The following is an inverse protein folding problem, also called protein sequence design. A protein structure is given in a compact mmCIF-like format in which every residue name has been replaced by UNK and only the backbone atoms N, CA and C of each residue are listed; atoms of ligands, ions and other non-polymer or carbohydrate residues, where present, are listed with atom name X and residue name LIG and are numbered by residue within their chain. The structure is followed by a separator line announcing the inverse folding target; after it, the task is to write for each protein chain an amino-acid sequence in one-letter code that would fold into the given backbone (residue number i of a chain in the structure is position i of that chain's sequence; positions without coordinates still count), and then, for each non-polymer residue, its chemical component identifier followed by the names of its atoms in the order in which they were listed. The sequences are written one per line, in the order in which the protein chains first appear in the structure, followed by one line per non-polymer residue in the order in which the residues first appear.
data_IF_967207265346
#
_entry.id   IF_967207265346
#
_cell.length_a   1.000
_cell.length_b   1.000
_cell.length_c   1.000
_cell.angle_alpha   90.00
_cell.angle_beta   90.00
_cell.angle_gamma   90.00
#
_symmetry.space_group_name_H-M   'P 1'
#
loop_
_entity.id
_entity.type
_entity.pdbx_description
1 polymer ?
#
# COMPACT_ATOMS: atom_id res chain seq x y z
N UNK A 1 -16.13 -5.77 6.05
CA UNK A 1 -17.23 -6.74 6.22
C UNK A 1 -17.57 -6.76 7.46
N UNK A 2 -17.07 -6.36 8.69
CA UNK A 2 -17.44 -6.30 10.07
C UNK A 2 -18.13 -5.30 9.87
N UNK A 3 -17.98 -3.62 9.38
CA UNK A 3 -18.91 -2.69 9.63
C UNK A 3 -20.19 -3.09 9.06
N UNK A 4 -20.10 -3.33 7.21
CA UNK A 4 -21.58 -4.05 6.54
C UNK A 4 -22.56 -4.85 7.67
N UNK A 5 -21.94 -5.48 8.54
CA UNK A 5 -22.85 -6.65 9.33
C UNK A 5 -23.18 -6.02 10.54
N UNK A 6 -22.25 -5.38 11.24
CA UNK A 6 -22.59 -4.58 12.23
C UNK A 6 -23.94 -3.50 12.18
N UNK A 7 -23.80 -2.41 11.18
CA UNK A 7 -24.41 -1.59 10.38
C UNK A 7 -26.08 -2.20 10.47
N UNK A 8 -26.10 -3.72 10.36
CA UNK A 8 -27.47 -3.87 10.16
C UNK A 8 -27.90 -4.76 10.99
N UNK A 9 -27.36 -4.73 12.02
CA UNK A 9 -27.94 -5.18 13.56
C UNK A 9 -27.81 -6.05 14.31
N UNK A 10 -26.89 -6.64 13.39
CA UNK A 10 -26.78 -8.63 13.93
C UNK A 10 -25.70 -8.45 15.54
N UNK A 11 -26.68 -9.18 16.05
CA UNK A 11 -25.25 -9.49 17.57
C UNK A 11 -24.03 -9.97 16.57
N UNK A 12 -22.85 -9.48 17.99
CA UNK A 12 -21.63 -9.59 17.67
C UNK A 12 -20.98 -10.89 17.62
N UNK A 13 -21.64 -11.81 18.69
CA UNK A 13 -21.03 -13.51 18.37
C UNK A 13 -21.20 -13.63 16.95
N UNK A 14 -22.98 -13.54 16.50
CA UNK A 14 -23.23 -13.74 14.70
C UNK A 14 -22.30 -13.27 13.80
N UNK A 15 -21.52 -12.30 13.95
CA UNK A 15 -20.46 -11.11 13.04
C UNK A 15 -19.50 -12.01 13.39
N UNK A 16 -19.15 -12.49 14.44
CA UNK A 16 -17.18 -13.51 14.46
C UNK A 16 -17.48 -14.59 13.74
N UNK A 17 -18.38 -15.28 14.21
CA UNK A 17 -18.82 -16.49 13.67
C UNK A 17 -19.13 -16.83 12.03
N UNK A 18 -19.71 -15.58 11.30
CA UNK A 18 -19.43 -15.64 10.15
C UNK A 18 -18.32 -15.34 9.18
N UNK A 19 -17.57 -13.53 10.17
CA UNK A 19 -16.34 -13.52 9.57
C UNK A 19 -15.37 -15.26 10.01
N UNK A 20 -15.07 -15.99 10.87
CA UNK A 20 -14.68 -16.84 10.95
C UNK A 20 -15.03 -17.85 10.15
N UNK A 21 -16.10 -18.31 9.45
CA UNK A 21 -16.87 -18.68 8.38
C UNK A 21 -16.08 -18.60 6.96
N UNK A 22 -15.67 -17.36 6.88
CA UNK A 22 -15.86 -16.39 5.62
C UNK A 22 -13.95 -16.43 5.66
N UNK A 23 -12.98 -16.63 6.86
CA UNK A 23 -12.33 -16.79 6.65
C UNK A 23 -11.12 -18.98 6.45
N UNK A 24 -12.50 -19.67 6.97
CA UNK A 24 -12.35 -20.66 6.99
C UNK A 24 -12.32 -21.02 5.76
N UNK A 25 -13.30 -20.59 4.59
CA UNK A 25 -13.36 -21.11 3.28
C UNK A 25 -12.66 -20.31 2.01
N UNK A 26 -11.73 -19.61 2.99
CA UNK A 26 -10.81 -18.61 1.81
C UNK A 26 -11.65 -17.65 1.08
N UNK A 27 -12.65 -16.92 1.43
CA UNK A 27 -13.09 -16.00 1.10
C UNK A 27 -13.32 -14.60 1.68
N UNK A 28 -12.48 -15.08 2.69
CA UNK A 28 -11.40 -13.29 3.66
C UNK A 28 -9.73 -13.93 3.33
N UNK A 29 -9.65 -13.48 2.10
CA UNK A 29 -7.98 -13.82 1.97
C UNK A 29 -6.99 -12.51 2.20
N UNK A 30 -6.85 -11.88 3.51
CA UNK A 30 -6.09 -10.27 3.28
C UNK A 30 -4.62 -10.46 3.13
N UNK A 31 -4.38 -11.41 2.46
CA UNK A 31 -2.79 -11.72 2.14
C UNK A 31 -3.00 -11.47 0.78
N UNK A 32 -4.20 -12.14 -0.32
CA UNK A 32 -3.96 -12.16 -1.65
C UNK A 32 -5.00 -10.90 -1.62
N UNK A 33 -5.59 -9.83 -0.72
CA UNK A 33 -6.42 -9.01 -0.95
C UNK A 33 -4.73 -7.50 -0.94
N UNK A 34 -4.07 -7.75 0.12
CA UNK A 34 -2.78 -7.08 0.04
C UNK A 34 -2.18 -6.80 -1.19
N UNK A 35 -1.75 -8.63 -1.22
CA UNK A 35 -1.02 -8.18 -2.77
C UNK A 35 -1.45 -7.63 -4.06
N UNK A 36 -2.77 -7.92 -3.84
CA UNK A 36 -3.60 -7.26 -5.53
C UNK A 36 -3.57 -5.66 -5.50
N UNK A 37 -3.98 -5.22 -3.82
CA UNK A 37 -3.28 -3.62 -3.43
C UNK A 37 -1.79 -3.13 -3.68
N UNK A 38 -0.65 -3.79 -3.63
CA UNK A 38 0.05 -3.74 -3.86
C UNK A 38 0.83 -3.59 -5.25
N UNK A 39 0.27 -4.24 -5.65
CA UNK A 39 0.35 -4.56 -7.33
C UNK A 39 -0.26 -3.54 -7.80
N UNK A 40 -1.59 -3.17 -7.61
CA UNK A 40 -2.42 -2.16 -8.00
C UNK A 40 -1.94 -0.15 -8.14
N UNK A 41 -1.02 -0.47 -6.44
CA UNK A 41 -0.47 0.53 -6.04
C UNK A 41 0.86 1.36 -6.83
N UNK A 42 2.08 0.25 -6.90
CA UNK A 42 2.80 0.06 -7.66
C UNK A 42 3.00 0.66 -8.91
N UNK A 43 1.92 -0.26 -9.77
CA UNK A 43 1.30 0.38 -10.48
C UNK A 43 1.26 2.07 -11.23
N UNK A 44 0.84 2.46 -10.36
CA UNK A 44 0.82 4.12 -9.78
C UNK A 44 1.57 4.57 -9.83
N UNK A 45 3.18 4.12 -9.54
CA UNK A 45 4.03 4.62 -9.24
C UNK A 45 3.91 5.23 -7.62
N UNK A 46 3.25 4.42 -6.49
CA UNK A 46 3.25 4.78 -5.44
C UNK A 46 4.70 4.80 -4.78
N UNK A 47 4.87 5.07 -3.50
CA UNK A 47 5.94 4.30 -3.17
C UNK A 47 5.22 3.51 -1.86
N UNK A 48 5.72 2.73 -1.13
CA UNK A 48 6.02 1.95 0.10
C UNK A 48 5.27 2.58 1.27
N UNK A 49 5.46 3.36 1.67
CA UNK A 49 4.71 4.04 2.98
C UNK A 49 3.49 4.89 2.46
N UNK A 50 2.52 4.97 0.80
CA UNK A 50 1.52 5.33 0.99
C UNK A 50 0.53 3.76 1.08
N UNK A 51 1.23 2.82 0.37
CA UNK A 51 1.37 1.55 0.40
C UNK A 51 0.34 0.96 1.57
N UNK A 52 1.45 0.99 2.96
CA UNK A 52 1.26 0.78 4.31
C UNK A 52 -0.03 1.84 4.88
N UNK A 53 -0.20 3.27 4.23
CA UNK A 53 -0.97 3.78 5.19
C UNK A 53 -2.74 3.75 4.72
N UNK A 54 -2.68 3.05 3.50
CA UNK A 54 -3.93 2.61 2.43
C UNK A 54 -4.35 1.66 3.04
N UNK A 55 -3.47 0.65 3.84
CA UNK A 55 -3.75 -0.57 3.59
C UNK A 55 -4.16 -0.76 5.43
N UNK A 56 -3.35 0.03 5.56
CA UNK A 56 -3.81 0.21 7.34
C UNK A 56 -5.45 0.31 7.38
N UNK A 57 -5.79 1.93 6.90
CA UNK A 57 -7.05 2.40 6.20
C UNK A 57 -8.35 1.29 6.28
N UNK A 58 -7.90 0.22 5.87
CA UNK A 58 -8.56 -1.32 5.08
C UNK A 58 -8.32 -1.59 6.21
N UNK A 59 -7.88 -1.46 7.49
CA UNK A 59 -7.95 -2.96 8.64
C UNK A 59 -6.92 -3.97 8.41
N UNK A 60 -6.10 -3.86 7.27
CA UNK A 60 -4.91 -4.96 7.03
C UNK A 60 -4.27 -5.05 8.45
N UNK A 61 -3.92 -6.45 8.84
CA UNK A 61 -2.75 -6.67 9.45
C UNK A 61 -1.61 -6.22 9.36
N UNK A 62 -0.41 -5.57 10.02
CA UNK A 62 0.82 -5.14 9.67
C UNK A 62 1.50 -6.27 9.77
N UNK A 63 1.05 -7.69 9.78
CA UNK A 63 2.04 -8.75 9.52
C UNK A 63 1.84 -9.01 8.17
N UNK A 64 0.18 -9.10 7.87
CA UNK A 64 -0.31 -9.64 6.42
C UNK A 64 0.42 -8.51 5.08
N UNK A 65 0.41 -6.76 5.75
CA UNK A 65 1.15 -5.78 5.19
C UNK A 65 2.57 -6.09 5.06
N UNK A 66 3.49 -6.77 5.88
CA UNK A 66 4.74 -7.17 5.72
C UNK A 66 5.01 -8.02 5.05
N UNK A 67 4.27 -9.19 4.90
CA UNK A 67 4.41 -10.41 3.98
C UNK A 67 4.08 -9.73 2.48
N UNK A 68 2.18 -9.09 2.28
CA UNK A 68 2.56 -9.10 0.96
C UNK A 68 3.71 -7.99 -0.04
N UNK A 69 4.42 -7.14 0.65
CA UNK A 69 5.63 -6.13 0.40
C UNK A 69 6.67 -7.11 -0.02
N UNK A 70 6.97 -8.07 1.49
CA UNK A 70 8.13 -9.15 0.87
C UNK A 70 8.14 -10.06 0.33
N UNK A 71 6.74 -10.45 -0.32
CA UNK A 71 6.70 -11.52 -1.79
C UNK A 71 6.47 -10.45 -3.22
N UNK A 72 5.66 -9.35 -2.92
CA UNK A 72 6.17 -9.05 -3.92
C UNK A 72 6.88 -7.92 -4.90
N UNK A 73 8.18 -8.38 -3.89
CA UNK A 73 9.47 -7.86 -4.49
C UNK A 73 10.00 -6.51 -5.13
N UNK A 74 9.34 -5.99 -4.80
CA UNK A 74 9.14 -4.53 -5.31
C UNK A 74 10.62 -3.40 -5.27
N UNK A 75 10.93 -3.46 -6.57
CA UNK A 75 11.72 -2.38 -6.71
C UNK A 75 11.42 -1.13 -6.65
N UNK A 76 12.09 -0.38 -4.96
CA UNK A 76 11.36 1.05 -4.90
C UNK A 76 11.89 1.74 -5.22
N UNK A 77 13.09 1.91 -5.31
CA UNK A 77 14.38 2.98 -6.11
C UNK A 77 14.26 2.61 -7.72
N UNK A 78 13.96 1.62 -8.27
CA UNK A 78 13.70 1.63 -9.35
C UNK A 78 12.00 2.15 -9.75
N UNK A 79 11.64 1.54 -9.07
CA UNK A 79 9.79 2.78 -9.21
C UNK A 79 9.62 4.41 -9.17
N UNK A 80 10.53 4.88 -8.17
CA UNK A 80 10.69 5.85 -7.63
C UNK A 80 11.26 6.75 -9.02
N UNK A 81 12.59 6.11 -9.37
CA UNK A 81 13.16 6.60 -10.45
C UNK A 81 12.29 7.12 -11.90
N UNK A 82 11.77 6.24 -12.31
CA UNK A 82 10.94 5.48 -13.80
C UNK A 82 9.96 6.78 -13.09
N UNK A 83 8.87 6.43 -11.90
CA UNK A 83 8.02 7.69 -11.56
C UNK A 83 8.65 8.77 -12.01
N UNK A 84 9.88 9.37 -11.18
CA UNK A 84 10.81 11.07 -11.24
C UNK A 84 10.82 10.91 -12.69
N UNK A 85 11.43 10.40 -13.46
CA UNK A 85 11.45 10.89 -14.78
C UNK A 85 10.33 11.18 -15.80
N UNK A 86 8.98 10.10 -15.47
CA UNK A 86 7.77 10.47 -16.70
C UNK A 86 7.18 11.92 -15.47
N UNK A 87 7.87 12.26 -14.59
CA UNK A 87 6.99 13.69 -13.83
C UNK A 87 7.80 15.19 -14.23
N UNK A 88 9.01 14.50 -14.28
CA UNK A 88 10.16 15.60 -14.14
C UNK A 88 10.59 15.62 -15.89
N UNK A 89 10.23 15.46 -17.27
CA UNK A 89 11.27 15.28 -18.38
C UNK A 89 11.86 16.18 -18.57
N UNK A 90 11.73 17.15 -18.28
CA UNK A 90 13.15 18.63 -18.08
C UNK A 90 14.33 18.14 -17.34
N UNK A 91 14.29 17.19 -16.53
CA UNK A 91 15.88 16.60 -15.78
C UNK A 91 15.65 17.64 -14.68
N UNK A 92 16.69 17.50 -13.95
CA UNK A 92 16.61 18.16 -12.78
C UNK A 92 16.10 19.46 -12.78
N UNK A 93 15.67 20.37 -12.29
CA UNK A 93 15.52 21.59 -11.64
C UNK A 93 16.43 22.31 -11.28
N UNK A 94 16.93 23.63 -12.10
CA UNK A 94 17.60 24.74 -11.85
C UNK A 94 17.28 25.60 -10.89
N UNK A 95 15.51 25.97 -10.78
CA UNK A 95 15.46 26.56 -9.76
C UNK A 95 15.09 25.90 -8.46
N UNK A 96 15.65 26.41 -7.19
CA UNK A 96 16.22 25.86 -5.88
C UNK A 96 14.52 25.31 -5.31
N UNK A 97 13.65 25.86 -5.44
CA UNK A 97 12.16 25.27 -5.13
C UNK A 97 11.88 24.42 -5.81
N UNK A 98 12.04 24.01 -7.10
CA UNK A 98 11.29 23.20 -8.01
C UNK A 98 12.64 22.21 -7.52
N UNK A 99 13.73 22.13 -7.15
CA UNK A 99 14.54 21.30 -7.19
C UNK A 99 14.10 20.43 -5.72
N UNK A 100 14.10 21.44 -4.49
CA UNK A 100 13.31 21.00 -3.32
C UNK A 100 11.84 20.19 -3.71
N UNK A 101 11.35 19.80 -4.24
CA UNK A 101 10.13 19.43 -5.14
C UNK A 101 10.53 18.39 -5.61
N UNK A 102 11.53 18.12 -6.52
CA UNK A 102 11.96 17.03 -6.82
C UNK A 102 12.91 15.70 -5.95
N UNK A 103 13.46 16.51 -4.84
CA UNK A 103 13.72 15.52 -3.72
C UNK A 103 12.63 15.01 -2.83
N UNK A 104 11.55 15.98 -2.33
CA UNK A 104 10.76 15.66 -1.19
C UNK A 104 9.88 15.18 -1.89
N UNK A 105 9.39 14.75 -3.65
CA UNK A 105 9.27 13.34 -4.15
C UNK A 105 9.57 12.20 -4.39
N UNK A 106 11.28 12.57 -4.22
CA UNK A 106 12.21 10.96 -4.42
C UNK A 106 12.34 10.55 -3.07
N UNK A 107 12.15 11.07 -1.80
CA UNK A 107 12.07 10.81 -0.67
C UNK A 107 10.54 10.32 0.13
N UNK A 108 9.77 10.87 -0.67
CA UNK A 108 8.09 10.21 -0.27
C UNK A 108 7.57 8.67 -0.56
N UNK A 109 9.26 8.50 -1.65
CA UNK A 109 8.76 6.85 -2.33
C UNK A 109 9.95 6.11 -2.18
N UNK A 110 11.13 6.63 -2.00
CA UNK A 110 12.42 5.99 -2.14
C UNK A 110 13.06 5.72 -0.23
N UNK A 111 12.03 5.28 0.46
CA UNK A 111 12.80 4.72 1.78
C UNK A 111 13.02 3.56 1.36
N UNK A 112 14.71 3.77 1.35
CA UNK A 112 15.83 3.15 1.77
C UNK A 112 16.86 3.35 1.03
N UNK A 113 17.54 4.85 1.55
CA UNK A 113 19.23 5.32 1.24
C UNK A 113 19.77 5.32 2.66
N UNK A 114 19.77 4.03 3.44
CA UNK A 114 20.67 4.09 4.93
C UNK A 114 21.38 2.57 4.66
N UNK A 115 21.59 1.98 4.02
CA UNK A 115 22.58 0.52 4.64
C UNK A 115 23.95 1.19 3.97
#
# INVERSE_FOLDING_TARGET
MYQKLAFKGYEESEVEAAIELCKSYRYLDDLRFAKSQVRQHVYKGHGERRIRQELNQKRVSESVVNEALMEEEVDWFELAKTTAEKKFRHGKASDPKEYAKQVRFLQYRATLLTK
#
